data_IF_526613492514
#
_entry.id   IF_526613492514
#
_cell.length_a   1.000
_cell.length_b   1.000
_cell.length_c   1.000
_cell.angle_alpha   90.00
_cell.angle_beta   90.00
_cell.angle_gamma   90.00
#
_symmetry.space_group_name_H-M   'P 1'
#
loop_
_entity.id
_entity.type
_entity.pdbx_description
1 polymer ?
#
# COMPACT_ATOMS: atom_id res chain seq x y z
N UNK A 1 50.62 -5.02 55.83
CA UNK A 1 48.87 -5.41 55.23
C UNK A 1 48.25 -4.28 54.79
N UNK A 2 49.35 -3.22 54.03
CA UNK A 2 48.49 -2.62 53.96
C UNK A 2 48.50 -2.74 51.84
N UNK A 3 49.37 -3.47 51.28
CA UNK A 3 48.82 -3.92 49.79
C UNK A 3 48.38 -4.76 50.09
N UNK A 4 47.23 -5.74 50.61
CA UNK A 4 46.81 -6.30 50.45
C UNK A 4 45.38 -5.67 50.42
N UNK A 5 44.89 -4.96 51.21
CA UNK A 5 43.88 -3.43 51.20
C UNK A 5 43.73 -3.07 50.03
N UNK A 6 44.90 -2.42 48.76
CA UNK A 6 44.79 -1.52 48.16
C UNK A 6 44.21 -2.52 47.07
N UNK A 7 44.70 -3.75 47.12
CA UNK A 7 44.48 -5.01 45.66
C UNK A 7 42.83 -4.92 45.81
N UNK A 8 42.14 -4.89 46.69
CA UNK A 8 40.75 -5.59 47.42
C UNK A 8 40.33 -4.27 46.58
N UNK A 9 40.59 -2.94 47.22
CA UNK A 9 40.08 -2.00 46.89
C UNK A 9 39.85 -1.42 45.07
N UNK A 10 41.14 -2.15 44.84
CA UNK A 10 41.16 -1.58 43.50
C UNK A 10 40.27 -2.85 42.64
N UNK A 11 40.12 -4.31 43.23
CA UNK A 11 39.14 -4.94 42.91
C UNK A 11 37.61 -4.50 42.45
N UNK A 12 37.59 -4.14 44.15
CA UNK A 12 35.84 -3.73 44.39
C UNK A 12 35.75 -2.41 43.08
N UNK A 13 36.83 -1.48 42.72
CA UNK A 13 36.72 -0.26 41.98
C UNK A 13 36.13 -1.13 40.62
N UNK A 14 36.99 -1.59 40.10
CA UNK A 14 37.25 -2.81 39.08
C UNK A 14 35.83 -3.23 38.55
N UNK A 15 35.39 -4.24 39.76
CA UNK A 15 34.07 -4.28 39.89
C UNK A 15 33.04 -3.57 39.19
N UNK A 16 32.38 -2.39 39.99
CA UNK A 16 31.74 -1.62 40.14
C UNK A 16 32.16 -0.72 38.63
N UNK A 17 32.80 -0.33 38.22
CA UNK A 17 33.35 0.57 36.92
C UNK A 17 32.60 -0.60 35.90
N UNK A 18 33.16 -1.94 35.37
CA UNK A 18 32.17 -3.20 35.08
C UNK A 18 30.74 -3.52 34.99
N UNK A 19 29.93 -3.16 36.23
CA UNK A 19 28.74 -3.26 36.02
C UNK A 19 28.02 -1.88 35.85
N UNK A 20 28.61 -1.00 36.12
CA UNK A 20 28.41 0.64 35.45
C UNK A 20 28.60 0.67 33.86
N UNK A 21 29.52 -0.27 33.44
CA UNK A 21 29.35 0.04 32.70
C UNK A 21 28.42 -1.29 31.43
N UNK A 22 28.22 -2.31 31.56
CA UNK A 22 27.23 -3.21 31.67
C UNK A 22 25.97 -2.62 31.84
N UNK A 23 25.58 -1.99 32.75
CA UNK A 23 24.41 -1.65 32.68
C UNK A 23 23.83 -0.53 31.72
N UNK A 24 25.15 0.61 31.55
CA UNK A 24 24.95 1.49 30.17
C UNK A 24 24.66 1.11 29.23
N UNK A 25 25.34 -0.14 28.55
CA UNK A 25 25.44 -1.26 26.97
C UNK A 25 23.76 -1.51 27.45
N UNK A 26 23.17 -2.02 28.17
CA UNK A 26 21.76 -2.59 28.74
C UNK A 26 20.61 -1.41 28.17
N UNK A 27 20.90 -0.33 29.00
CA UNK A 27 20.19 1.00 28.82
C UNK A 27 20.14 1.35 27.02
N UNK A 28 21.76 1.51 26.44
CA UNK A 28 21.61 1.96 25.52
C UNK A 28 20.60 0.94 24.33
N UNK A 29 21.05 -0.55 24.63
CA UNK A 29 20.08 -1.29 23.57
C UNK A 29 18.50 -1.42 24.17
N UNK A 30 18.16 -1.06 25.33
CA UNK A 30 16.73 -1.03 25.55
C UNK A 30 16.67 0.22 25.10
N UNK A 31 16.94 1.30 24.59
CA UNK A 31 16.58 2.67 24.60
C UNK A 31 16.62 2.59 22.79
N UNK A 32 18.09 1.35 22.44
CA UNK A 32 17.84 1.28 20.81
C UNK A 32 16.70 0.95 20.52
N UNK A 33 16.33 -0.37 20.84
CA UNK A 33 15.28 -1.55 20.37
C UNK A 33 13.71 -0.59 20.94
N UNK A 34 13.76 -0.21 21.70
CA UNK A 34 12.63 0.60 22.33
C UNK A 34 12.24 1.71 20.91
N UNK A 35 13.26 2.80 21.09
CA UNK A 35 13.15 3.88 19.56
C UNK A 35 13.29 2.77 18.48
N UNK A 36 13.45 1.76 18.35
CA UNK A 36 13.50 0.80 16.93
C UNK A 36 12.24 0.07 16.84
N UNK A 37 11.07 -0.27 17.72
CA UNK A 37 9.72 -0.59 18.14
C UNK A 37 8.96 0.76 18.30
N UNK A 38 9.14 1.79 18.46
CA UNK A 38 8.35 2.75 18.64
C UNK A 38 8.04 3.34 17.17
N UNK A 39 9.76 3.35 16.58
CA UNK A 39 9.49 3.39 14.55
C UNK A 39 8.75 2.04 14.35
N UNK A 40 7.53 2.04 14.58
CA UNK A 40 6.30 1.43 13.98
C UNK A 40 6.87 1.48 12.41
N UNK A 41 7.33 0.76 11.50
CA UNK A 41 7.85 0.76 10.33
C UNK A 41 6.21 0.63 9.18
N UNK A 42 6.21 2.10 9.27
CA UNK A 42 4.99 2.24 8.48
C UNK A 42 5.59 1.89 7.29
N UNK A 43 5.16 0.25 7.23
CA UNK A 43 5.96 -0.27 5.72
C UNK A 43 4.58 0.03 4.67
N UNK A 44 4.66 1.10 4.02
CA UNK A 44 3.50 1.22 2.87
C UNK A 44 2.42 1.46 2.76
N UNK A 45 1.75 2.17 3.23
CA UNK A 45 -0.12 2.06 3.45
C UNK A 45 -0.36 1.93 1.76
N UNK A 46 -1.74 1.25 1.38
CA UNK A 46 -2.48 1.37 0.50
C UNK A 46 -1.96 3.07 -0.46
N UNK A 47 -1.64 3.88 -0.27
CA UNK A 47 -1.26 4.93 -0.64
C UNK A 47 0.18 5.14 -1.19
N UNK A 48 1.07 4.99 -0.72
CA UNK A 48 2.22 4.44 -0.63
C UNK A 48 2.72 3.87 -2.22
N UNK A 49 1.86 2.16 -1.83
CA UNK A 49 1.93 1.60 -2.89
C UNK A 49 1.32 2.26 -4.09
N UNK A 50 0.30 2.50 -4.23
CA UNK A 50 -0.56 3.27 -5.17
C UNK A 50 0.43 4.38 -6.05
N UNK A 51 0.82 5.24 -5.00
CA UNK A 51 2.18 6.17 -5.67
C UNK A 51 3.17 5.40 -6.60
N UNK A 52 3.62 4.67 -5.82
CA UNK A 52 4.57 3.64 -6.61
C UNK A 52 4.31 3.35 -7.67
N UNK A 53 3.35 2.73 -7.62
CA UNK A 53 2.41 2.18 -9.19
C UNK A 53 2.05 3.16 -10.34
N UNK A 54 1.77 4.06 -9.50
CA UNK A 54 1.72 5.39 -10.29
C UNK A 54 2.79 6.14 -11.54
N UNK A 55 3.91 6.25 -10.79
CA UNK A 55 4.70 6.77 -10.60
C UNK A 55 5.48 5.86 -11.79
N UNK A 56 5.10 5.10 -12.24
CA UNK A 56 5.46 4.40 -13.73
C UNK A 56 4.92 4.62 -14.90
N UNK A 57 3.92 6.15 -14.54
CA UNK A 57 3.14 6.37 -16.16
C UNK A 57 3.90 7.79 -15.80
N UNK A 58 4.70 8.23 -16.85
CA UNK A 58 5.58 9.93 -16.72
C UNK A 58 3.93 10.58 -16.71
N UNK A 59 3.44 10.57 -17.42
CA UNK A 59 2.27 11.55 -17.76
C UNK A 59 0.90 11.74 -17.07
N UNK A 60 0.77 11.28 -15.88
CA UNK A 60 0.01 11.30 -14.72
C UNK A 60 0.84 12.27 -13.65
N UNK A 61 -0.31 13.12 -12.78
CA UNK A 61 -0.14 13.80 -11.75
C UNK A 61 -0.82 12.59 -10.49
N UNK A 62 0.39 12.27 -10.41
CA UNK A 62 0.01 11.15 -9.20
C UNK A 62 -0.67 11.09 -8.05
N UNK A 63 -0.18 12.52 -7.44
CA UNK A 63 -1.36 13.24 -5.92
C UNK A 63 -2.49 13.42 -6.59
N UNK A 64 -2.94 14.11 -7.29
CA UNK A 64 -4.19 14.68 -7.89
C UNK A 64 -4.92 13.11 -8.29
N UNK A 65 -4.17 11.95 -9.07
CA UNK A 65 -5.18 10.97 -9.29
C UNK A 65 -5.48 10.17 -8.38
N UNK A 66 -4.73 9.84 -7.00
CA UNK A 66 -5.08 9.56 -5.59
C UNK A 66 -6.08 10.87 -4.51
N UNK A 67 -6.02 11.88 -5.42
CA UNK A 67 -7.18 12.16 -4.55
C UNK A 67 -8.41 12.41 -5.27
N UNK A 68 -8.36 11.75 -6.36
CA UNK A 68 -9.70 11.39 -7.28
C UNK A 68 -10.14 10.05 -6.78
N UNK A 69 -9.28 9.16 -7.02
CA UNK A 69 -9.48 7.67 -6.46
C UNK A 69 -10.10 7.85 -4.79
N UNK A 70 -9.54 8.34 -4.45
CA UNK A 70 -10.07 8.20 -2.50
C UNK A 70 -11.21 8.89 -2.48
N UNK A 71 -11.44 9.98 -3.04
CA UNK A 71 -12.62 10.65 -2.93
C UNK A 71 -13.90 9.68 -3.30
N UNK A 72 -13.78 8.91 -4.00
CA UNK A 72 -15.05 7.33 -4.41
C UNK A 72 -15.67 6.67 -3.41
N UNK A 73 -14.86 7.11 -2.43
CA UNK A 73 -15.12 5.73 -1.23
C UNK A 73 -14.94 6.43 0.15
N UNK A 74 -13.70 7.33 0.64
CA UNK A 74 -13.71 7.97 1.92
C UNK A 74 -15.26 9.17 2.52
N UNK A 75 -15.60 8.45 3.45
CA UNK A 75 -16.55 8.95 4.33
C UNK A 75 -17.90 8.51 3.87
N UNK A 76 -17.56 6.93 3.32
CA UNK A 76 -18.89 6.51 3.06
C UNK A 76 -18.77 4.82 3.07
N UNK A 77 -20.36 4.20 3.39
CA UNK A 77 -20.31 2.87 3.49
C UNK A 77 -19.53 2.14 2.26
N UNK A 78 -19.03 1.04 2.95
CA UNK A 78 -18.04 0.65 1.47
C UNK A 78 -19.50 0.06 0.47
N UNK A 79 -20.60 -0.44 1.58
CA UNK A 79 -21.46 -1.32 0.31
C UNK A 79 -22.32 -0.06 -0.34
N UNK A 80 -21.95 1.28 -0.39
CA UNK A 80 -23.09 2.26 -1.12
C UNK A 80 -22.18 2.70 -1.98
N UNK A 81 -20.89 2.60 -2.26
CA UNK A 81 -19.89 3.42 -3.68
C UNK A 81 -20.55 2.70 -4.91
N UNK A 82 -21.52 3.63 -5.40
CA UNK A 82 -21.61 3.09 -6.82
C UNK A 82 -20.51 3.35 -8.33
N UNK A 83 -20.62 2.80 -9.48
CA UNK A 83 -19.44 2.64 -10.12
C UNK A 83 -18.94 4.37 -10.77
N UNK A 84 -20.10 4.92 -10.70
CA UNK A 84 -20.10 6.18 -10.82
C UNK A 84 -19.12 7.59 -10.04
N UNK A 85 -19.10 7.02 -8.67
CA UNK A 85 -18.42 8.02 -8.02
C UNK A 85 -16.92 7.70 -8.59
N UNK A 86 -16.74 6.73 -9.06
CA UNK A 86 -15.30 6.68 -9.30
C UNK A 86 -14.92 7.69 -11.13
N UNK A 87 -16.03 7.72 -11.82
CA UNK A 87 -15.80 8.74 -13.04
C UNK A 87 -14.67 10.00 -12.88
N UNK A 88 -15.05 10.07 -11.65
CA UNK A 88 -13.39 11.56 -11.73
C UNK A 88 -12.25 10.63 -11.48
N UNK A 89 -11.64 9.75 -10.82
CA UNK A 89 -10.76 9.23 -11.00
C UNK A 89 -10.29 8.45 -12.55
N UNK A 90 -11.43 7.63 -13.24
CA UNK A 90 -11.32 7.37 -14.50
C UNK A 90 -10.80 8.62 -15.30
N UNK A 91 -11.50 10.16 -15.32
CA UNK A 91 -11.01 11.24 -15.92
C UNK A 91 -9.78 11.85 -15.26
N UNK A 92 -9.50 12.10 -14.28
CA UNK A 92 -8.04 12.16 -14.11
C UNK A 92 -6.95 10.75 -14.53
N UNK A 93 -7.06 9.89 -14.77
CA UNK A 93 -6.60 8.96 -15.37
C UNK A 93 -6.47 8.96 -17.06
N UNK A 94 -5.74 10.32 -17.67
CA UNK A 94 -5.69 10.21 -18.82
C UNK A 94 -4.70 9.11 -19.94
N UNK A 95 -4.95 8.51 -20.28
CA UNK A 95 -4.00 7.67 -21.39
C UNK A 95 -4.99 7.20 -22.47
N UNK A 96 -3.69 6.97 -22.90
CA UNK A 96 -4.00 6.95 -24.77
C UNK A 96 -3.56 4.76 -24.45
N UNK A 97 -4.44 4.68 -24.99
CA UNK A 97 -4.28 3.43 -25.65
C UNK A 97 -2.70 3.44 -26.59
N UNK A 98 -2.08 2.81 -26.45
CA UNK A 98 -1.05 2.22 -27.58
C UNK A 98 -1.39 1.19 -28.18
N UNK A 99 -2.36 0.68 -27.82
CA UNK A 99 -3.03 -1.01 -28.09
C UNK A 99 -4.21 -0.99 -29.10
N UNK A 100 -4.82 -1.14 -29.82
CA UNK A 100 -6.43 -1.22 -30.21
C UNK A 100 -6.67 -2.54 -30.10
N UNK A 101 -6.16 -3.62 -29.02
CA UNK A 101 -6.92 -4.95 -28.65
C UNK A 101 -6.62 -5.36 -27.11
N UNK A 102 -7.70 -5.27 -26.44
CA UNK A 102 -8.32 -5.56 -25.34
C UNK A 102 -8.26 -7.08 -25.12
N UNK A 103 -7.79 -7.73 -24.46
CA UNK A 103 -8.28 -9.08 -24.12
C UNK A 103 -8.81 -9.00 -22.33
N UNK A 104 -9.97 -9.16 -22.52
CA UNK A 104 -11.04 -9.36 -21.23
C UNK A 104 -10.95 -10.75 -20.68
N UNK A 105 -10.73 -11.17 -19.62
CA UNK A 105 -10.93 -12.63 -19.24
C UNK A 105 -11.57 -12.34 -17.73
N UNK A 106 -12.13 -13.86 -17.49
CA UNK A 106 -12.87 -13.84 -15.87
C UNK A 106 -12.54 -15.47 -15.63
N UNK A 107 -11.94 -15.16 -14.14
CA UNK A 107 -11.45 -16.45 -14.04
C UNK A 107 -10.17 -17.12 -14.55
N UNK A 108 -9.36 -16.20 -15.50
CA UNK A 108 -8.47 -16.89 -16.15
C UNK A 108 -7.40 -15.91 -16.52
N UNK A 109 -7.05 -15.32 -15.08
CA UNK A 109 -6.16 -14.15 -14.63
C UNK A 109 -4.76 -14.63 -15.20
N UNK A 110 -4.00 -15.32 -15.01
CA UNK A 110 -2.96 -15.90 -15.50
C UNK A 110 -2.58 -16.51 -16.86
N UNK A 111 -4.00 -17.41 -17.26
CA UNK A 111 -3.80 -17.62 -18.59
C UNK A 111 -3.55 -16.28 -19.68
N UNK A 112 -4.54 -15.60 -19.61
CA UNK A 112 -4.47 -14.27 -20.28
C UNK A 112 -3.13 -13.40 -20.16
N UNK A 113 -2.89 -13.08 -19.18
CA UNK A 113 -1.19 -12.84 -18.87
C UNK A 113 -0.31 -13.50 -19.18
N UNK A 114 0.09 -14.57 -19.03
CA UNK A 114 0.71 -15.49 -20.32
C UNK A 114 0.64 -15.24 -21.30
N UNK A 115 -0.46 -14.79 -22.22
CA UNK A 115 -0.88 -14.97 -23.30
C UNK A 115 -0.49 -13.81 -23.80
N UNK A 116 -1.13 -12.32 -23.24
CA UNK A 116 -0.76 -11.03 -23.72
C UNK A 116 0.89 -10.26 -23.72
N UNK A 117 1.56 -11.07 -22.82
CA UNK A 117 2.99 -11.05 -22.39
C UNK A 117 3.65 -11.12 -23.91
N UNK A 118 3.43 -12.48 -24.48
CA UNK A 118 3.97 -12.94 -25.90
C UNK A 118 3.44 -12.30 -27.35
N UNK A 119 2.73 -11.00 -27.15
CA UNK A 119 1.93 -10.20 -28.04
C UNK A 119 2.50 -8.72 -27.99
N UNK A 120 2.58 -8.88 -28.86
CA UNK A 120 2.70 -7.29 -29.58
C UNK A 120 1.09 -6.89 -29.54
N UNK A 121 1.05 -5.41 -28.67
CA UNK A 121 -0.36 -5.00 -29.21
C UNK A 121 -1.34 -5.28 -28.57
N UNK A 122 -1.42 -6.46 -27.81
CA UNK A 122 -2.40 -7.08 -26.79
C UNK A 122 -2.75 -6.88 -25.83
N UNK A 123 -3.35 -6.17 -24.38
CA UNK A 123 -3.42 -5.58 -23.53
C UNK A 123 -4.09 -6.32 -22.51
N UNK A 124 -4.25 -6.60 -21.54
CA UNK A 124 -5.17 -6.77 -20.54
C UNK A 124 -5.61 -5.30 -19.86
N UNK A 125 -6.84 -5.46 -19.02
CA UNK A 125 -7.19 -4.12 -18.01
C UNK A 125 -5.97 -3.96 -16.78
N UNK A 126 -5.30 -4.55 -16.69
CA UNK A 126 -4.14 -4.96 -15.74
C UNK A 126 -2.74 -4.61 -16.16
N UNK A 127 -2.85 -4.26 -17.26
CA UNK A 127 -1.73 -3.50 -18.06
C UNK A 127 -1.81 -2.18 -18.32
N UNK A 128 -3.30 -1.79 -18.24
CA UNK A 128 -3.50 -0.32 -18.71
C UNK A 128 -3.28 0.55 -17.42
N UNK A 129 -3.03 1.57 -17.10
CA UNK A 129 -2.97 2.37 -16.02
C UNK A 129 -3.49 2.27 -14.82
N UNK A 130 -4.95 2.69 -15.28
CA UNK A 130 -6.73 2.45 -14.17
C UNK A 130 -5.89 0.76 -13.61
N UNK A 131 -6.04 -0.93 -14.47
CA UNK A 131 -5.52 -1.66 -13.71
C UNK A 131 -4.32 -1.53 -13.15
N UNK A 132 -3.25 -1.65 -13.70
CA UNK A 132 -1.51 -1.98 -13.22
C UNK A 132 -1.80 -0.91 -11.67
N UNK A 133 -2.47 -0.45 -11.13
CA UNK A 133 -1.98 1.20 -10.42
C UNK A 133 -2.96 0.29 -8.80
N UNK A 134 -4.25 -0.39 -9.00
CA UNK A 134 -4.94 -1.06 -8.06
C UNK A 134 -4.94 -2.54 -8.55
N UNK A 135 -4.25 -3.26 -9.01
CA UNK A 135 -4.09 -4.72 -9.17
C UNK A 135 -3.71 -5.26 -8.05
N UNK A 136 -4.81 -6.15 -7.87
CA UNK A 136 -4.85 -7.16 -6.68
C UNK A 136 -4.96 -6.38 -5.07
N UNK A 137 -5.18 -4.77 -4.92
CA UNK A 137 -5.47 -4.05 -4.13
C UNK A 137 -6.65 -4.26 -3.46
N UNK A 138 -7.04 -4.09 -2.16
CA UNK A 138 -8.46 -4.11 -1.67
C UNK A 138 -8.53 -2.99 -0.20
N UNK A 139 -9.73 -2.48 -0.21
CA UNK A 139 -9.72 -0.55 0.21
C UNK A 139 -10.87 -0.76 0.13
N UNK A 140 -11.60 0.21 1.28
CA UNK A 140 -12.99 0.53 1.77
C UNK A 140 -12.71 1.71 2.63
N UNK A 141 -13.31 2.78 2.77
CA UNK A 141 -13.86 3.81 3.62
C UNK A 141 -14.80 3.14 4.86
N UNK A 142 -14.96 3.98 5.29
CA UNK A 142 -16.12 4.45 6.79
C UNK A 142 -16.72 5.62 6.76
N UNK A 143 -18.21 5.17 6.89
CA UNK A 143 -19.05 6.41 7.08
C UNK A 143 -18.18 6.93 8.41
N UNK A 144 -18.03 8.54 8.03
CA UNK A 144 -17.36 9.37 9.38
C UNK A 144 -16.25 9.50 9.68
N UNK A 145 -15.13 8.38 8.48
CA UNK A 145 -13.99 8.74 8.71
C UNK A 145 -13.03 8.85 6.79
N UNK A 146 -12.14 9.78 7.07
CA UNK A 146 -11.93 10.28 5.92
C UNK A 146 -10.31 9.41 5.61
N UNK A 147 -9.83 8.23 6.52
CA UNK A 147 -9.24 7.37 5.82
C UNK A 147 -9.35 6.21 4.68
N UNK A 148 -8.37 5.78 4.64
CA UNK A 148 -8.92 4.32 3.60
C UNK A 148 -8.20 3.24 4.39
N UNK A 149 -9.21 1.98 4.48
CA UNK A 149 -8.71 1.29 4.81
C UNK A 149 -8.65 -0.25 4.25
N UNK A 150 -8.00 -1.26 4.26
CA UNK A 150 -7.08 -2.19 3.68
C UNK A 150 -7.45 -3.49 4.72
N UNK A 151 -7.94 -3.36 5.74
CA UNK A 151 -8.60 -4.66 6.77
C UNK A 151 -10.20 -4.14 7.54
N UNK A 152 -10.60 -5.29 7.23
CA UNK A 152 -12.42 -5.03 7.84
C UNK A 152 -13.03 -4.67 7.02
N UNK A 153 -12.28 -4.53 5.47
CA UNK A 153 -13.64 -4.23 4.41
C UNK A 153 -14.01 -5.63 3.83
N UNK A 154 -15.85 -5.22 3.03
CA UNK A 154 -16.00 -6.64 2.72
C UNK A 154 -15.81 -6.81 1.86
N UNK A 155 -15.79 -8.21 1.74
CA UNK A 155 -15.75 -9.31 0.16
C UNK A 155 -16.55 -8.64 -0.96
N UNK A 156 -15.50 -9.03 -1.51
CA UNK A 156 -15.98 -8.34 -2.83
C UNK A 156 -17.73 -8.80 -3.43
N UNK A 157 -17.88 -9.80 -3.25
CA UNK A 157 -19.66 -10.27 -3.43
C UNK A 157 -20.52 -9.78 -2.12
N UNK A 158 -19.96 -9.10 -1.06
CA UNK A 158 -20.83 -9.04 -0.17
C UNK A 158 -22.15 -7.91 -0.31
N UNK A 159 -21.96 -7.18 -1.17
CA UNK A 159 -22.83 -6.12 -1.23
C UNK A 159 -22.81 -6.07 -2.81
N UNK A 160 -23.34 -5.26 -3.85
CA UNK A 160 -23.42 -4.84 -4.96
C UNK A 160 -23.25 -3.69 -5.81
N UNK A 161 -23.12 -3.04 -4.39
CA UNK A 161 -22.74 -1.62 -4.79
C UNK A 161 -20.88 -1.63 -3.87
N UNK A 162 -20.60 -3.14 -3.74
CA UNK A 162 -19.19 -2.90 -2.86
C UNK A 162 -17.96 -1.95 -3.62
N UNK A 163 -17.59 -0.96 -3.02
CA UNK A 163 -16.33 -0.24 -3.24
C UNK A 163 -14.98 -1.06 -4.62
N UNK A 164 -14.52 -1.97 -4.22
CA UNK A 164 -13.98 -2.99 -5.26
C UNK A 164 -14.89 -3.25 -6.29
N UNK A 165 -15.26 -3.61 -5.89
CA UNK A 165 -16.51 -4.16 -7.52
C UNK A 165 -17.10 -3.31 -8.18
N UNK A 166 -17.49 -1.85 -7.67
CA UNK A 166 -18.09 -0.71 -8.23
C UNK A 166 -16.41 -0.57 -9.20
N UNK A 167 -15.45 0.13 -8.86
CA UNK A 167 -14.28 0.05 -9.14
C UNK A 167 -13.96 -0.56 -10.79
N UNK A 168 -14.04 -2.04 -10.28
CA UNK A 168 -13.34 -3.16 -11.20
C UNK A 168 -14.49 -3.29 -12.48
N UNK A 169 -15.81 -2.92 -12.00
CA UNK A 169 -16.60 -2.71 -13.14
C UNK A 169 -16.86 -1.17 -13.66
N UNK A 170 -16.28 -0.23 -13.29
CA UNK A 170 -16.11 0.98 -14.02
C UNK A 170 -14.96 0.94 -15.06
N UNK A 171 -13.84 0.55 -14.33
CA UNK A 171 -12.38 0.29 -14.77
C UNK A 171 -12.82 -0.11 -16.39
N UNK A 172 -13.29 -1.58 -16.22
CA UNK A 172 -13.49 -2.31 -17.41
C UNK A 172 -13.76 -1.95 -18.53
N UNK A 173 -15.50 -1.01 -18.04
CA UNK A 173 -16.33 -0.46 -19.02
C UNK A 173 -15.73 0.73 -19.73
N UNK A 174 -14.71 1.54 -18.85
CA UNK A 174 -13.29 2.39 -19.46
C UNK A 174 -12.61 1.98 -20.42
N UNK A 175 -12.18 1.65 -20.45
CA UNK A 175 -10.96 0.13 -21.31
C UNK A 175 -11.97 -0.07 -22.57
N UNK A 176 -13.03 -0.62 -22.24
CA UNK A 176 -13.36 -0.88 -23.43
C UNK A 176 -14.28 -0.38 -24.34
N UNK A 177 -14.19 1.08 -24.00
CA UNK A 177 -14.31 2.38 -25.30
C UNK A 177 -13.50 2.95 -25.45
N UNK A 178 -12.57 2.53 -25.43
CA UNK A 178 -11.40 2.79 -26.16
C UNK A 178 -10.44 2.26 -27.06
#
# INVERSE_FOLDING_TARGET
>A
MEQQTQKRRRRRRLVVVVVVLVVLVVVVLALGLGLGLTHGRSSGGIKDTFLKRCQKFNDLNCQNVWDAFQRAYINRDPCTVTTDAYDPFIEAVSFKSQCNRGLLWSKTKEVAHSFTQKRDCLVTLEDTPLGAILNDLTWCGKQGSNETFTSGCPGYSACDNNTVRSYWKRASAAVSKK
#
